data_IF_218689623599
#
_entry.id   IF_218689623599
#
_cell.length_a   1.000
_cell.length_b   1.000
_cell.length_c   1.000
_cell.angle_alpha   90.00
_cell.angle_beta   90.00
_cell.angle_gamma   90.00
#
_symmetry.space_group_name_H-M   'P 1'
#
loop_
_entity.id
_entity.type
_entity.pdbx_description
1 polymer ?
#
# COMPACT_ATOMS: atom_id res chain seq x y z
N UNK A 1 3.52 18.40 -6.16
CA UNK A 1 2.29 18.29 -6.59
C UNK A 1 1.50 17.09 -5.11
N UNK A 2 0.08 17.39 -5.09
CA UNK A 2 -0.70 17.06 -4.11
C UNK A 2 -1.64 15.33 -5.03
N UNK A 3 -1.54 14.53 -4.66
CA UNK A 3 -2.28 13.31 -5.01
C UNK A 3 -2.81 12.52 -4.13
N UNK A 4 -3.77 12.05 -4.74
CA UNK A 4 -4.27 10.89 -4.09
C UNK A 4 -3.88 9.69 -4.36
N UNK A 5 -3.00 8.80 -3.58
CA UNK A 5 -2.39 7.34 -4.32
C UNK A 5 -3.30 6.32 -3.68
N UNK A 6 -3.80 5.49 -4.36
CA UNK A 6 -4.93 4.23 -3.92
C UNK A 6 -3.58 3.22 -4.55
N UNK A 7 -3.56 2.22 -3.07
CA UNK A 7 -3.23 0.82 -3.42
C UNK A 7 -4.39 -0.83 -3.14
N UNK A 8 -3.87 -1.78 -3.80
CA UNK A 8 -4.60 -2.91 -3.80
C UNK A 8 -3.70 -3.67 -3.90
N UNK A 9 -3.39 -4.30 -2.34
CA UNK A 9 -2.34 -5.25 -2.23
C UNK A 9 -2.93 -6.72 -2.35
N UNK A 10 -2.73 -7.91 -3.49
CA UNK A 10 -3.01 -9.33 -3.44
C UNK A 10 -2.03 -9.86 -2.49
N UNK A 11 -2.16 -10.31 -1.62
CA UNK A 11 -1.51 -10.99 -0.24
C UNK A 11 -2.15 -12.42 0.59
N UNK A 12 -1.20 -13.44 0.65
CA UNK A 12 -1.72 -14.46 1.67
C UNK A 12 -0.93 -14.54 2.98
N UNK A 13 -1.62 -13.93 3.87
CA UNK A 13 -1.14 -13.50 5.04
C UNK A 13 -0.81 -15.04 5.73
N UNK A 14 0.49 -15.18 5.95
CA UNK A 14 1.05 -16.39 7.20
C UNK A 14 0.89 -16.23 8.57
N UNK A 15 0.90 -14.73 9.34
CA UNK A 15 0.78 -14.25 10.45
C UNK A 15 -0.21 -13.62 11.04
N UNK A 16 -0.54 -13.16 12.16
CA UNK A 16 -0.94 -12.54 13.08
C UNK A 16 -0.17 -10.42 12.61
N UNK A 17 -1.44 -9.91 12.29
CA UNK A 17 -0.68 -8.25 12.87
C UNK A 17 0.32 -7.84 11.37
N UNK A 18 0.51 -8.36 10.22
CA UNK A 18 1.14 -8.04 9.52
C UNK A 18 -0.03 -7.18 9.00
N UNK A 19 1.63 -5.69 8.36
CA UNK A 19 0.85 -4.40 8.14
C UNK A 19 1.86 -4.51 6.76
N UNK A 20 0.65 -3.86 5.74
CA UNK A 20 1.40 -3.28 4.45
C UNK A 20 1.42 -1.38 4.70
N UNK A 21 2.75 -1.03 4.26
CA UNK A 21 3.00 0.16 4.59
C UNK A 21 3.05 0.82 3.30
N UNK A 22 2.71 1.89 3.38
CA UNK A 22 2.56 3.02 2.10
C UNK A 22 4.15 4.01 2.30
N UNK A 23 5.29 3.80 1.75
CA UNK A 23 6.23 4.19 2.34
C UNK A 23 6.61 5.44 0.78
N UNK A 24 7.43 6.48 1.43
CA UNK A 24 7.55 8.17 0.54
C UNK A 24 9.35 8.14 1.18
N UNK A 25 9.98 7.53 0.34
CA UNK A 25 11.60 7.23 0.85
C UNK A 25 11.71 6.42 1.61
N UNK A 26 12.40 6.66 3.17
CA UNK A 26 12.28 6.21 4.39
C UNK A 26 11.13 6.79 5.41
N UNK A 27 10.09 7.43 4.90
CA UNK A 27 8.96 7.88 5.96
C UNK A 27 7.54 7.31 5.14
N UNK A 28 7.13 6.11 6.86
CA UNK A 28 5.73 5.44 5.88
C UNK A 28 4.88 6.55 6.83
N UNK A 29 4.11 6.80 5.57
CA UNK A 29 2.69 7.82 5.16
C UNK A 29 1.54 7.14 5.45
N UNK A 30 1.69 5.58 4.85
CA UNK A 30 0.29 4.99 5.66
C UNK A 30 0.75 3.77 6.05
N UNK A 31 -0.29 2.94 6.97
CA UNK A 31 0.15 1.53 7.16
C UNK A 31 -1.59 0.79 7.25
N UNK A 32 -1.81 -0.16 7.33
CA UNK A 32 -2.82 -1.08 6.99
C UNK A 32 -2.29 -2.21 7.34
N UNK A 33 -3.65 -3.19 8.24
CA UNK A 33 -3.37 -4.52 8.49
C UNK A 33 -3.41 -5.27 7.61
N UNK A 34 -2.60 -6.51 6.97
CA UNK A 34 -3.71 -7.43 6.46
C UNK A 34 -4.76 -8.03 7.05
N UNK A 35 -6.00 -7.96 6.35
CA UNK A 35 -7.25 -8.67 7.23
C UNK A 35 -6.45 -10.55 7.66
N UNK A 36 -6.98 -10.50 8.80
CA UNK A 36 -7.16 -12.18 9.38
C UNK A 36 -7.98 -13.09 8.26
N UNK A 37 -7.15 -13.85 7.54
CA UNK A 37 -7.24 -14.65 6.86
C UNK A 37 -7.07 -16.09 6.66
N UNK A 38 -6.60 -16.44 7.87
CA UNK A 38 -6.06 -17.63 8.19
C UNK A 38 -5.27 -18.68 7.14
N UNK A 39 -4.03 -17.67 6.49
CA UNK A 39 -3.74 -18.03 5.59
C UNK A 39 -4.58 -18.28 3.65
N UNK A 40 -5.18 -17.81 3.99
CA UNK A 40 -6.29 -17.71 2.60
C UNK A 40 -5.25 -16.44 2.06
N UNK A 41 -5.81 -16.53 0.54
CA UNK A 41 -5.43 -15.40 -0.42
C UNK A 41 -6.91 -14.36 -0.07
N UNK A 42 -6.09 -12.93 0.50
CA UNK A 42 -6.62 -11.92 0.92
C UNK A 42 -6.31 -10.36 0.07
N UNK A 43 -7.16 -9.35 -0.32
CA UNK A 43 -6.77 -8.60 -0.79
C UNK A 43 -6.99 -7.43 0.33
N UNK A 44 -6.31 -5.99 0.23
CA UNK A 44 -6.39 -5.36 1.46
C UNK A 44 -5.96 -4.03 0.28
N UNK A 45 -7.26 -2.80 0.63
CA UNK A 45 -7.04 -1.91 -0.26
C UNK A 45 -6.91 -0.71 0.70
N UNK A 46 -6.21 0.38 -0.02
CA UNK A 46 -6.37 1.81 1.04
C UNK A 46 -5.95 3.31 0.08
N UNK A 47 -5.93 3.94 1.02
CA UNK A 47 -5.93 4.74 0.56
C UNK A 47 -4.85 6.30 1.40
N UNK A 48 -4.13 6.74 0.57
CA UNK A 48 -3.69 8.21 1.26
C UNK A 48 -3.70 9.26 0.39
N UNK A 49 -3.58 10.50 0.69
CA UNK A 49 -3.72 11.55 -0.06
C UNK A 49 -1.94 12.20 0.51
N UNK A 50 -1.04 12.52 -0.24
CA UNK A 50 0.49 13.06 -0.53
C UNK A 50 1.11 13.94 -1.37
N UNK A 51 1.62 14.68 -0.69
CA UNK A 51 2.45 15.81 -1.56
C UNK A 51 3.54 15.05 -2.02
N UNK A 52 3.76 15.09 -3.55
CA UNK A 52 4.83 14.02 -3.69
C UNK A 52 6.01 15.43 -4.92
N UNK A 53 6.89 15.08 -4.85
CA UNK A 53 8.18 16.27 -5.65
C UNK A 53 8.60 14.82 -6.62
N UNK A 54 9.38 15.65 -7.75
CA UNK A 54 9.62 14.82 -9.02
C UNK A 54 10.70 13.72 -8.29
N UNK A 55 11.30 13.89 -7.10
CA UNK A 55 12.63 12.95 -6.93
C UNK A 55 11.88 12.01 -5.76
N UNK A 56 10.69 11.99 -5.27
CA UNK A 56 10.08 11.42 -4.30
C UNK A 56 9.73 9.74 -4.77
N UNK A 57 10.29 8.68 -3.95
CA UNK A 57 10.00 7.42 -4.55
C UNK A 57 8.81 7.18 -3.49
N UNK A 58 7.89 5.99 -4.10
CA UNK A 58 6.51 5.57 -3.81
C UNK A 58 7.03 3.93 -3.21
N UNK A 59 6.89 3.58 -2.56
CA UNK A 59 6.99 2.01 -2.15
C UNK A 59 6.01 1.61 -1.03
N UNK A 60 5.32 0.20 -1.93
CA UNK A 60 4.30 -0.54 -0.84
C UNK A 60 5.18 -1.48 -0.18
N UNK A 61 5.67 -2.14 0.83
CA UNK A 61 5.99 -2.76 1.62
C UNK A 61 4.81 -3.86 2.20
N UNK A 62 5.08 -5.02 1.94
CA UNK A 62 3.99 -6.15 2.23
C UNK A 62 4.63 -6.98 3.07
N UNK A 63 4.60 -7.16 4.56
CA UNK A 63 5.41 -8.79 4.51
C UNK A 63 4.73 -9.61 4.43
N UNK A 64 3.80 -9.79 4.26
CA UNK A 64 3.18 -10.98 3.64
C UNK A 64 3.67 -11.42 2.09
N UNK A 65 2.99 -12.84 1.85
CA UNK A 65 3.73 -13.61 0.43
C UNK A 65 2.61 -12.33 -0.33
N UNK A 66 3.43 -12.19 -1.48
CA UNK A 66 2.39 -11.51 -2.42
C UNK A 66 1.88 -12.48 -3.39
N UNK A 67 0.41 -12.04 -3.79
CA UNK A 67 -0.07 -12.85 -4.60
C UNK A 67 -1.32 -12.42 -5.94
N UNK A 68 -1.25 -13.31 -7.15
CA UNK A 68 -1.56 -12.24 -8.26
C UNK A 68 -1.10 -11.19 -8.44
N UNK A 69 -2.23 -10.29 -9.26
CA UNK A 69 -1.21 -8.77 -9.92
C UNK A 69 -1.59 -7.24 -8.48
N UNK A 70 -1.37 -7.11 -7.86
CA UNK A 70 -1.56 -5.71 -7.28
C UNK A 70 -1.47 -4.43 -8.02
N UNK A 71 -2.15 -3.84 -7.43
CA UNK A 71 -2.21 -2.32 -8.21
C UNK A 71 -2.19 -0.75 -7.57
N UNK A 72 -1.62 0.07 -8.10
CA UNK A 72 -0.82 1.70 -7.58
C UNK A 72 -1.22 2.29 -9.10
N UNK A 73 -2.42 3.20 -7.87
CA UNK A 73 -2.83 4.08 -8.75
C UNK A 73 -2.15 5.60 -8.21
N UNK A 74 -2.40 6.55 -9.05
CA UNK A 74 -1.74 7.94 -8.65
C UNK A 74 -2.83 8.72 -9.57
N UNK A 75 -3.37 9.66 -8.40
CA UNK A 75 -4.56 10.21 -9.25
C UNK A 75 -3.66 11.87 -8.82
N UNK A 76 -3.62 12.55 -9.39
CA UNK A 76 -3.19 13.87 -9.52
C UNK A 76 -4.52 14.95 -8.93
N UNK A 77 -4.40 16.04 -7.88
CA UNK A 77 -5.32 16.86 -7.11
C UNK A 77 -5.34 17.78 -7.93
N UNK A 78 -5.73 18.45 -7.86
CA UNK A 78 -5.91 19.74 -8.44
C UNK A 78 -5.33 20.42 -9.83
N UNK A 79 -5.35 21.19 -10.40
CA UNK A 79 -4.65 21.78 -11.24
C UNK A 79 -2.97 21.91 -11.83
#
# INVERSE_FOLDING_TARGET
GMYQVMVVVNHQPSAHNMNIQMMKGSECIQNVYCGHAQGNCASTSFVCTTHLVKTDQLTVKCPANLVGTSYLTLIRLGK
#
